data_IF_615872434806
#
_entry.id   IF_615872434806
#
_cell.length_a   1.000
_cell.length_b   1.000
_cell.length_c   1.000
_cell.angle_alpha   90.00
_cell.angle_beta   90.00
_cell.angle_gamma   90.00
#
_symmetry.space_group_name_H-M   'P 1'
#
loop_
_entity.id
_entity.type
_entity.pdbx_description
1 polymer ?
#
# COMPACT_ATOMS: atom_id res chain seq x y z
N UNK A 1 10.74 -12.90 9.48
CA UNK A 1 11.25 -12.27 8.32
C UNK A 1 10.21 -12.74 7.04
N UNK A 2 9.16 -11.45 6.35
CA UNK A 2 7.81 -11.53 5.58
C UNK A 2 8.66 -11.18 3.95
N UNK A 3 8.54 -12.87 3.04
CA UNK A 3 9.17 -12.34 1.97
C UNK A 3 8.52 -10.83 0.91
N UNK A 4 9.43 -10.74 0.32
CA UNK A 4 8.83 -9.40 -0.82
C UNK A 4 9.46 -9.82 -1.90
N UNK A 5 8.36 -9.19 -3.14
CA UNK A 5 8.53 -9.56 -4.51
C UNK A 5 8.62 -8.28 -4.92
N UNK A 6 8.91 -8.23 -6.06
CA UNK A 6 9.07 -7.16 -7.29
C UNK A 6 7.32 -7.27 -8.11
N UNK A 7 7.28 -6.18 -9.12
CA UNK A 7 6.16 -5.81 -9.56
C UNK A 7 5.50 -7.28 -10.68
N UNK A 8 7.20 -7.63 -10.94
CA UNK A 8 7.27 -9.36 -11.83
C UNK A 8 6.70 -10.42 -10.91
N UNK A 9 6.75 -10.26 -9.99
CA UNK A 9 6.30 -11.74 -8.91
C UNK A 9 7.41 -12.26 -8.60
N UNK A 10 8.90 -12.06 -8.68
CA UNK A 10 10.39 -12.72 -8.72
C UNK A 10 10.48 -11.97 -7.33
N UNK A 11 10.87 -12.65 -6.44
CA UNK A 11 11.79 -12.80 -4.93
C UNK A 11 12.73 -11.75 -4.69
N UNK A 12 12.32 -10.35 -3.74
CA UNK A 12 13.61 -9.49 -3.90
C UNK A 12 14.13 -10.14 -2.19
N UNK A 13 15.25 -10.16 -3.16
CA UNK A 13 16.64 -10.26 -1.78
C UNK A 13 16.07 -9.26 -1.00
N UNK A 14 16.86 -8.99 0.67
CA UNK A 14 16.58 -8.22 1.58
C UNK A 14 18.20 -7.56 1.78
N UNK A 15 18.34 -7.02 0.57
CA UNK A 15 19.88 -6.29 0.97
C UNK A 15 20.13 -5.39 2.14
N UNK A 16 19.55 -5.24 2.95
CA UNK A 16 19.69 -4.06 3.62
C UNK A 16 19.30 -2.43 3.23
N UNK A 17 19.52 -2.20 1.86
CA UNK A 17 19.34 -1.42 1.05
C UNK A 17 17.59 -0.48 1.05
N UNK A 18 17.24 1.04 0.99
CA UNK A 18 15.95 1.15 0.39
C UNK A 18 15.10 -0.02 0.81
N UNK A 19 14.62 -0.52 -0.48
CA UNK A 19 13.17 -1.64 -0.46
C UNK A 19 13.86 -2.63 -0.68
N UNK A 20 14.63 -3.15 -0.42
CA UNK A 20 15.73 -4.38 -0.45
C UNK A 20 16.43 -4.84 -1.45
N UNK A 21 15.89 -4.21 -2.67
CA UNK A 21 16.53 -4.57 -3.79
C UNK A 21 17.94 -4.38 -4.60
N UNK A 22 18.50 -5.01 -5.21
CA UNK A 22 19.65 -4.95 -5.92
C UNK A 22 20.51 -3.47 -6.32
N UNK A 23 18.91 -3.05 -6.96
CA UNK A 23 19.29 -1.42 -7.56
C UNK A 23 19.66 -0.72 -6.32
N UNK A 24 18.69 -0.69 -5.43
CA UNK A 24 18.93 -0.37 -4.19
C UNK A 24 20.38 0.10 -3.26
N UNK A 25 20.87 -1.46 -3.31
CA UNK A 25 21.92 -1.92 -3.02
C UNK A 25 23.61 -1.16 -3.65
N UNK A 26 23.31 -0.89 -4.71
CA UNK A 26 24.25 -0.74 -5.33
C UNK A 26 24.25 0.90 -5.39
N UNK A 27 23.49 1.50 -5.93
CA UNK A 27 22.88 3.09 -5.69
C UNK A 27 23.02 3.51 -3.93
N UNK A 28 23.51 2.89 -3.02
CA UNK A 28 23.94 2.97 -1.78
C UNK A 28 22.83 3.05 -1.05
N UNK A 29 21.95 2.96 -1.34
CA UNK A 29 20.37 4.09 -0.89
C UNK A 29 20.11 3.92 0.79
N UNK A 30 20.02 4.80 1.28
CA UNK A 30 19.54 4.32 2.64
C UNK A 30 18.18 3.55 2.89
N UNK A 31 18.41 2.79 3.77
CA UNK A 31 17.11 1.64 4.32
C UNK A 31 15.92 3.20 4.62
N UNK A 32 14.58 2.71 4.09
CA UNK A 32 13.57 3.54 3.97
C UNK A 32 13.19 3.30 5.80
N UNK A 33 13.36 4.18 6.42
CA UNK A 33 12.48 4.46 7.51
C UNK A 33 11.35 3.69 7.32
N UNK A 34 10.59 2.37 8.19
CA UNK A 34 8.98 2.52 8.62
C UNK A 34 8.61 3.84 9.07
N UNK A 35 7.54 4.45 8.06
CA UNK A 35 7.30 5.18 8.59
C UNK A 35 6.14 4.65 9.39
N UNK A 36 6.40 4.71 10.90
CA UNK A 36 5.32 3.77 11.63
C UNK A 36 4.04 4.99 10.95
N UNK A 37 3.07 4.39 10.31
CA UNK A 37 1.88 4.90 10.60
C UNK A 37 1.74 4.38 11.83
N UNK A 38 1.32 4.76 12.64
CA UNK A 38 0.72 4.97 13.95
C UNK A 38 -0.55 5.02 12.81
N UNK A 39 -1.50 3.83 13.48
CA UNK A 39 -2.71 3.53 12.90
C UNK A 39 -3.55 4.55 12.91
N UNK A 40 -3.74 6.17 12.25
CA UNK A 40 -4.74 6.80 12.75
C UNK A 40 -6.11 5.84 12.15
N UNK A 41 -6.03 4.95 12.57
CA UNK A 41 -7.59 4.18 12.32
C UNK A 41 -8.29 4.61 13.71
N UNK A 42 -8.46 6.05 13.93
CA UNK A 42 -9.95 6.42 14.47
C UNK A 42 -10.56 6.65 14.14
N UNK A 43 -11.57 6.10 12.95
CA UNK A 43 -12.37 6.03 12.04
C UNK A 43 -13.65 6.34 13.33
N UNK A 44 -14.03 7.47 13.69
CA UNK A 44 -15.25 7.39 14.54
C UNK A 44 -16.53 6.42 13.73
N UNK A 45 -16.97 5.44 14.56
CA UNK A 45 -18.57 4.76 14.17
C UNK A 45 -19.42 5.83 13.40
N UNK A 46 -19.34 7.12 13.60
CA UNK A 46 -20.02 8.12 13.07
C UNK A 46 -19.77 8.59 11.33
N UNK A 47 -18.51 8.74 11.64
CA UNK A 47 -17.73 8.79 9.93
C UNK A 47 -17.86 7.86 9.23
N UNK A 48 -17.62 6.35 10.09
CA UNK A 48 -18.24 4.92 8.91
C UNK A 48 -19.73 4.75 8.55
N UNK A 49 -20.43 5.11 9.37
CA UNK A 49 -22.06 5.55 8.65
C UNK A 49 -22.38 6.64 7.56
N UNK A 50 -21.80 7.49 7.80
CA UNK A 50 -21.86 8.65 6.76
C UNK A 50 -21.45 8.10 5.46
N UNK A 51 -20.50 7.17 5.64
CA UNK A 51 -19.57 7.01 4.16
C UNK A 51 -20.68 6.06 3.46
N UNK A 52 -20.93 4.57 4.56
CA UNK A 52 -22.04 3.81 3.80
C UNK A 52 -23.44 4.37 3.31
N UNK A 53 -23.92 5.63 4.20
CA UNK A 53 -24.77 5.94 3.51
C UNK A 53 -24.99 6.54 2.27
N UNK A 54 -23.56 7.33 2.24
CA UNK A 54 -23.45 8.32 1.03
C UNK A 54 -23.09 7.68 -0.67
N UNK A 55 -22.21 6.29 0.16
CA UNK A 55 -22.20 5.23 -0.90
C UNK A 55 -23.20 4.46 -1.60
N UNK A 56 -23.77 4.34 -0.48
CA UNK A 56 -25.55 3.95 -1.39
C UNK A 56 -26.39 4.95 -2.32
N UNK A 57 -26.30 6.17 -1.74
CA UNK A 57 -27.04 7.20 -2.34
C UNK A 57 -26.08 7.43 -3.66
N UNK A 58 -24.61 7.19 -3.55
CA UNK A 58 -24.13 7.96 -5.02
C UNK A 58 -23.93 6.46 -6.00
N UNK A 59 -24.46 6.63 -7.09
CA UNK A 59 -25.07 5.01 -7.93
C UNK A 59 -22.82 5.04 -8.44
N UNK A 60 -23.00 3.90 -7.78
CA UNK A 60 -21.35 3.30 -8.35
C UNK A 60 -21.23 2.93 -9.61
N UNK A 61 -21.37 4.29 -10.48
CA UNK A 61 -20.82 4.18 -12.29
C UNK A 61 -19.71 3.18 -11.97
N UNK A 62 -19.92 1.50 -11.92
CA UNK A 62 -18.19 0.92 -12.21
C UNK A 62 -17.56 1.22 -13.70
N UNK A 63 -16.89 2.00 -13.86
CA UNK A 63 -16.76 1.63 -15.24
C UNK A 63 -16.51 0.00 -15.82
N UNK A 64 -17.21 -0.16 -16.68
CA UNK A 64 -17.26 -1.51 -17.38
C UNK A 64 -16.03 -1.41 -17.84
N UNK A 65 -15.46 -3.08 -17.74
CA UNK A 65 -14.03 -3.57 -18.06
C UNK A 65 -14.58 -3.45 -20.16
N UNK A 66 -13.64 -2.63 -20.50
CA UNK A 66 -13.25 -2.56 -21.93
C UNK A 66 -13.64 -4.07 -22.64
N UNK A 67 -13.56 -4.58 -23.47
CA UNK A 67 -14.10 -5.68 -23.78
C UNK A 67 -12.81 -6.27 -24.61
#
# INVERSE_FOLDING_TARGET
>A
MQARFDKQGNRLPDTGHGCGCQLCADANAPRYERRRTERTSAWSPLRRRLVQVLGAIIPNRRPEPAA
#
